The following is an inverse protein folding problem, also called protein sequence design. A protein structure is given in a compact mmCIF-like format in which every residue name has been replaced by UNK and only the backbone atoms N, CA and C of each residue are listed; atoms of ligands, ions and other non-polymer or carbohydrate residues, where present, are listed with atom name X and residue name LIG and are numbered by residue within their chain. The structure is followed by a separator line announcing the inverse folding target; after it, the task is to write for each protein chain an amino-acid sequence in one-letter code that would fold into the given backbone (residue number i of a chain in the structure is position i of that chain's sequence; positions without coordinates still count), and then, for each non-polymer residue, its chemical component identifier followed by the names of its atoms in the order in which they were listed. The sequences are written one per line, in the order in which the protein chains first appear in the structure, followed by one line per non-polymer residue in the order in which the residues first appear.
data_IF_367560561564
#
_entry.id   IF_367560561564
#
_cell.length_a   1.000
_cell.length_b   1.000
_cell.length_c   1.000
_cell.angle_alpha   90.00
_cell.angle_beta   90.00
_cell.angle_gamma   90.00
#
_symmetry.space_group_name_H-M   'P 1'
#
loop_
_entity.id
_entity.type
_entity.pdbx_description
1 polymer ?
#
# COMPACT_ATOMS: atom_id res chain seq x y z
N UNK A 1 -1.12 -18.39 7.84
CA UNK A 1 -2.57 -17.30 7.22
C UNK A 1 -2.94 -16.09 8.61
N UNK A 2 -3.36 -15.08 8.13
CA UNK A 2 -3.35 -14.31 9.75
C UNK A 2 -3.90 -12.92 8.83
N UNK A 3 -5.08 -12.45 9.43
CA UNK A 3 -5.77 -11.22 9.15
C UNK A 3 -5.55 -9.81 9.96
N UNK A 4 -5.55 -8.41 9.47
CA UNK A 4 -4.97 -7.76 9.98
C UNK A 4 -6.15 -6.41 10.47
N UNK A 5 -7.21 -6.66 9.91
CA UNK A 5 -8.97 -6.05 9.97
C UNK A 5 -9.86 -7.40 10.08
N UNK A 6 -10.16 -7.74 9.36
CA UNK A 6 -11.43 -8.51 9.23
C UNK A 6 -10.69 -10.31 8.75
N UNK A 7 -12.01 -11.18 9.10
CA UNK A 7 -11.89 -12.48 8.44
C UNK A 7 -11.52 -12.50 6.43
N UNK A 8 -10.75 -13.01 6.14
CA UNK A 8 -10.51 -13.35 4.68
C UNK A 8 -10.85 -14.91 4.07
N UNK A 9 -10.78 -15.31 3.54
CA UNK A 9 -10.22 -16.71 2.87
C UNK A 9 -9.76 -16.44 1.74
N UNK A 10 -8.45 -17.35 2.09
CA UNK A 10 -7.71 -17.92 1.12
C UNK A 10 -8.32 -18.86 0.09
N UNK A 11 -7.96 -18.81 -0.87
CA UNK A 11 -8.89 -19.89 -1.93
C UNK A 11 -8.15 -19.88 -3.32
N UNK A 12 -7.66 -21.04 -3.46
CA UNK A 12 -6.73 -21.59 -4.95
C UNK A 12 -7.56 -22.84 -5.09
N UNK A 13 -8.88 -22.43 -6.22
CA UNK A 13 -9.64 -23.85 -6.85
C UNK A 13 -8.86 -24.97 -7.00
N UNK A 14 -7.68 -24.83 -7.94
CA UNK A 14 -6.34 -25.46 -8.25
C UNK A 14 -5.89 -26.20 -7.07
N UNK A 15 -5.79 -25.97 -6.08
CA UNK A 15 -4.87 -26.68 -5.35
C UNK A 15 -6.30 -27.22 -4.36
N UNK A 16 -7.18 -27.38 -4.88
CA UNK A 16 -8.81 -27.61 -4.02
C UNK A 16 -8.26 -27.34 -2.35
N UNK A 17 -7.88 -26.02 -1.85
CA UNK A 17 -7.35 -25.65 -1.21
C UNK A 17 -8.14 -24.35 -0.69
N UNK A 18 -9.21 -24.13 0.59
CA UNK A 18 -9.80 -22.88 1.24
C UNK A 18 -9.27 -22.85 2.96
N UNK A 19 -8.48 -21.82 3.10
CA UNK A 19 -8.21 -21.68 4.42
C UNK A 19 -8.36 -19.88 5.08
N UNK A 20 -9.55 -19.79 6.30
CA UNK A 20 -9.35 -18.43 6.43
C UNK A 20 -8.20 -18.17 7.47
N UNK A 21 -8.40 -16.90 6.86
CA UNK A 21 -6.94 -15.55 7.82
C UNK A 21 -8.12 -14.88 8.82
N UNK A 22 -7.96 -15.35 10.09
CA UNK A 22 -8.42 -15.16 11.07
C UNK A 22 -7.91 -13.79 11.68
N UNK A 23 -8.19 -12.46 12.19
CA UNK A 23 -7.73 -11.44 13.03
C UNK A 23 -7.24 -12.27 14.63
N UNK A 24 -6.10 -12.12 14.71
CA UNK A 24 -5.61 -12.66 16.31
C UNK A 24 -4.91 -14.38 16.54
N UNK A 25 -5.27 -15.61 14.98
CA UNK A 25 -4.98 -16.51 15.09
C UNK A 25 -3.50 -17.00 13.59
N UNK A 26 -3.18 -17.46 13.53
CA UNK A 26 -2.39 -17.77 12.93
C UNK A 26 -2.84 -19.37 12.54
N UNK A 27 -3.14 -19.05 11.33
CA UNK A 27 -3.59 -20.87 10.48
C UNK A 27 -2.70 -20.97 9.27
N UNK A 28 -2.33 -22.04 9.30
CA UNK A 28 -1.28 -23.00 8.49
C UNK A 28 -1.79 -23.48 7.26
N UNK A 29 -1.82 -23.68 6.27
CA UNK A 29 -1.25 -24.21 5.04
C UNK A 29 -0.40 -24.84 4.58
N UNK A 30 -0.31 -25.76 3.60
CA UNK A 30 0.24 -26.31 2.55
C UNK A 30 -0.01 -27.18 1.49
N UNK A 31 0.46 -27.27 0.51
CA UNK A 31 0.68 -28.12 -0.76
C UNK A 31 1.78 -28.68 -1.33
N UNK A 32 1.59 -29.53 -2.00
CA UNK A 32 2.74 -29.96 -2.47
C UNK A 32 1.89 -30.13 -3.99
N UNK A 33 2.89 -29.71 -4.52
CA UNK A 33 2.74 -29.26 -5.97
C UNK A 33 4.03 -30.44 -6.85
N UNK A 34 2.96 -31.47 -7.79
CA UNK A 34 4.41 -32.31 -8.50
C UNK A 34 4.74 -31.69 -9.41
N UNK A 35 6.18 -32.18 -9.66
CA UNK A 35 7.46 -31.97 -10.66
C UNK A 35 6.61 -31.99 -12.40
N UNK A 36 6.88 -30.67 -12.95
CA UNK A 36 6.06 -30.16 -14.36
C UNK A 36 4.37 -30.18 -14.15
N UNK A 37 4.01 -29.21 -13.03
CA UNK A 37 3.08 -28.33 -12.33
C UNK A 37 3.77 -27.26 -12.31
N UNK A 38 4.86 -26.95 -12.96
CA UNK A 38 5.15 -25.14 -12.77
C UNK A 38 4.30 -24.18 -13.68
N UNK A 39 3.82 -23.26 -13.02
CA UNK A 39 3.03 -22.51 -13.99
C UNK A 39 1.93 -20.76 -12.51
N UNK A 40 0.98 -20.58 -13.02
CA UNK A 40 0.51 -19.38 -12.70
C UNK A 40 -1.12 -20.13 -12.01
N UNK A 41 -1.18 -20.08 -11.07
CA UNK A 41 -2.56 -20.80 -10.45
C UNK A 41 -3.17 -19.29 -9.91
N UNK A 42 -4.59 -19.32 -9.78
CA UNK A 42 -5.09 -17.88 -9.62
C UNK A 42 -6.25 -18.53 -8.83
N UNK A 43 -6.47 -17.78 -7.84
CA UNK A 43 -7.11 -17.86 -6.77
C UNK A 43 -7.82 -16.22 -5.92
N UNK A 44 -8.82 -16.28 -5.14
CA UNK A 44 -9.53 -15.02 -4.99
C UNK A 44 -9.86 -15.19 -3.35
N UNK A 45 -9.66 -14.00 -2.35
CA UNK A 45 -11.08 -13.82 -1.28
C UNK A 45 -12.08 -14.76 -1.67
N UNK A 46 -12.52 -15.65 -0.63
CA UNK A 46 -13.52 -16.34 -0.24
C UNK A 46 -14.25 -16.48 1.02
N UNK A 47 -14.40 -15.16 1.60
CA UNK A 47 -14.75 -14.41 2.70
C UNK A 47 -15.47 -13.32 2.59
N UNK A 48 -16.67 -12.89 2.67
CA UNK A 48 -16.98 -11.79 2.15
C UNK A 48 -16.46 -10.45 3.67
N UNK A 49 -15.50 -9.63 2.91
CA UNK A 49 -14.84 -8.85 3.88
C UNK A 49 -14.72 -7.30 4.04
N UNK A 50 -15.69 -7.06 3.36
CA UNK A 50 -16.10 -5.39 2.98
C UNK A 50 -16.33 -4.94 1.21
N UNK A 51 -16.12 -3.93 0.93
CA UNK A 51 -16.47 -3.11 -0.43
C UNK A 51 -15.27 -3.86 -1.48
N UNK A 52 -14.02 -3.79 -0.80
CA UNK A 52 -13.07 -4.49 -2.06
C UNK A 52 -12.86 -5.97 -1.80
N UNK A 53 -13.88 -6.53 -1.62
CA UNK A 53 -14.15 -8.25 -1.51
C UNK A 53 -13.50 -8.75 -2.26
N UNK A 54 -13.94 -8.32 -4.01
CA UNK A 54 -14.05 -8.73 -5.43
C UNK A 54 -13.00 -8.38 -6.26
N UNK A 55 -12.15 -7.32 -5.43
CA UNK A 55 -10.60 -7.02 -6.10
C UNK A 55 -9.62 -6.81 -5.25
N UNK A 56 -9.62 -8.15 -4.39
CA UNK A 56 -8.27 -8.97 -3.74
C UNK A 56 -7.85 -10.24 -4.40
N UNK A 57 -7.47 -10.36 -5.26
CA UNK A 57 -7.18 -11.64 -6.37
C UNK A 57 -5.85 -12.15 -5.52
N UNK A 58 -5.70 -13.75 -5.88
CA UNK A 58 -4.46 -14.36 -5.13
C UNK A 58 -3.57 -14.90 -6.31
N UNK A 59 -2.40 -14.78 -6.73
CA UNK A 59 -1.35 -14.92 -7.58
C UNK A 59 -0.21 -16.00 -7.02
N UNK A 60 -0.45 -17.50 -7.18
CA UNK A 60 0.95 -18.43 -6.88
C UNK A 60 1.36 -18.57 -7.82
N UNK A 61 2.88 -18.85 -8.35
CA UNK A 61 3.62 -18.58 -9.48
C UNK A 61 4.02 -20.00 -8.37
N UNK A 62 3.93 -21.00 -9.34
CA UNK A 62 4.84 -22.27 -8.89
C UNK A 62 6.12 -22.55 -10.15
N UNK A 63 7.44 -22.54 -9.63
CA UNK A 63 8.46 -22.38 -10.14
C UNK A 63 9.54 -23.76 -9.68
N UNK A 64 10.30 -24.29 -10.99
CA UNK A 64 11.03 -25.47 -10.73
C UNK A 64 11.86 -24.87 -9.89
N UNK A 65 12.70 -25.32 -8.88
CA UNK A 65 13.48 -25.80 -8.08
C UNK A 65 14.77 -24.60 -7.86
N UNK A 66 15.09 -24.84 -9.65
CA UNK A 66 16.69 -23.80 -10.16
C UNK A 66 15.92 -22.68 -9.97
N UNK A 67 14.85 -22.19 -10.36
CA UNK A 67 13.77 -20.94 -10.80
C UNK A 67 13.54 -20.35 -9.45
N UNK A 68 13.24 -20.75 -8.51
CA UNK A 68 12.60 -20.78 -7.34
C UNK A 68 14.36 -20.08 -6.81
N UNK A 69 15.02 -21.16 -6.46
CA UNK A 69 16.12 -20.56 -6.04
C UNK A 69 17.13 -18.52 -6.53
N UNK A 70 16.75 -18.86 -7.77
CA UNK A 70 17.40 -17.74 -8.64
C UNK A 70 16.33 -16.53 -7.85
N UNK A 71 14.87 -16.61 -8.10
CA UNK A 71 13.88 -15.45 -7.64
C UNK A 71 14.09 -15.58 -6.27
N UNK A 72 14.73 -16.12 -5.42
CA UNK A 72 14.98 -16.28 -4.09
C UNK A 72 16.26 -14.85 -3.51
N UNK A 73 16.95 -15.16 -4.44
CA UNK A 73 18.24 -14.67 -4.03
C UNK A 73 18.08 -13.31 -4.89
N UNK A 74 17.55 -12.96 -5.89
CA UNK A 74 16.97 -12.25 -6.50
C UNK A 74 16.59 -11.09 -5.62
N UNK A 75 15.26 -11.66 -5.18
CA UNK A 75 13.97 -11.02 -4.38
C UNK A 75 14.64 -10.59 -3.02
N UNK A 76 15.84 -11.53 -2.37
CA UNK A 76 16.50 -11.27 -1.29
C UNK A 76 17.41 -9.62 -1.55
N UNK A 77 18.33 -9.40 -2.50
CA UNK A 77 18.74 -8.54 -3.00
C UNK A 77 17.90 -7.21 -3.66
N UNK A 78 16.73 -7.23 -3.80
CA UNK A 78 15.55 -6.38 -4.03
C UNK A 78 15.14 -5.74 -2.23
N UNK A 79 14.68 -6.66 -1.64
CA UNK A 79 14.89 -5.90 -0.25
C UNK A 79 15.61 -5.52 0.56
N UNK A 80 16.74 -5.53 0.46
CA UNK A 80 17.90 -5.28 1.24
C UNK A 80 18.55 -3.64 0.66
N UNK A 81 18.05 -3.52 -1.08
CA UNK A 81 17.79 -2.81 -1.95
C UNK A 81 16.98 -1.30 -1.44
N UNK A 82 15.57 -2.04 -1.13
CA UNK A 82 14.24 -1.03 -0.84
C UNK A 82 14.40 -0.86 0.66
N UNK A 83 15.32 -1.59 1.51
CA UNK A 83 15.03 -1.42 2.96
C UNK A 83 16.41 -0.66 3.24
N UNK A 84 17.29 -0.42 2.78
CA UNK A 84 18.61 0.64 2.53
C UNK A 84 17.93 2.15 1.45
N UNK A 85 16.90 1.83 0.92
CA UNK A 85 16.73 3.01 -0.09
C UNK A 85 15.51 3.79 1.26
N UNK A 86 14.66 2.73 1.94
CA UNK A 86 13.59 3.24 2.72
C UNK A 86 14.36 3.94 4.29
N UNK A 87 15.69 3.34 4.90
CA UNK A 87 16.18 3.64 5.91
C UNK A 87 16.77 5.43 5.50
N UNK A 88 17.42 5.58 4.27
CA UNK A 88 18.43 6.82 3.76
C UNK A 88 16.95 7.53 4.02
N UNK A 89 15.63 7.37 3.55
CA UNK A 89 14.91 8.86 3.17
C UNK A 89 14.36 8.86 4.33
N UNK A 90 14.33 8.18 5.93
CA UNK A 90 14.24 9.15 7.28
C UNK A 90 14.82 10.23 7.35
N UNK A 91 15.91 10.56 6.98
CA UNK A 91 17.02 11.77 7.42
C UNK A 91 17.03 12.90 5.52
N UNK A 92 16.29 12.03 4.84
CA UNK A 92 15.98 13.07 3.71
C UNK A 92 15.85 14.02 3.79
N UNK A 93 16.72 15.53 3.56
CA UNK A 93 16.50 16.53 3.34
C UNK A 93 16.15 17.23 2.00
N UNK A 94 14.99 17.65 2.00
CA UNK A 94 14.68 18.31 0.70
C UNK A 94 15.87 19.41 -0.19
N UNK A 95 16.46 19.64 -1.10
CA UNK A 95 17.67 20.80 -1.24
C UNK A 95 16.94 22.08 -1.47
N UNK A 96 15.44 22.26 -1.68
CA UNK A 96 14.53 23.59 -2.03
C UNK A 96 12.93 22.76 -1.65
N UNK A 97 12.14 24.11 -1.35
CA UNK A 97 10.55 23.62 -1.62
C UNK A 97 10.43 23.55 -3.05
N UNK A 98 11.31 23.46 -4.24
CA UNK A 98 10.38 23.71 -5.58
C UNK A 98 10.69 22.46 -5.61
N UNK A 99 11.91 21.30 -5.30
CA UNK A 99 11.85 19.79 -4.82
C UNK A 99 11.32 19.05 -4.48
N UNK A 100 11.29 19.44 -3.22
CA UNK A 100 9.79 18.99 -2.36
C UNK A 100 8.73 18.66 -3.25
N UNK A 101 7.83 20.04 -3.38
CA UNK A 101 7.02 19.90 -3.98
C UNK A 101 6.84 19.57 -5.50
N UNK A 102 7.62 19.31 -6.26
CA UNK A 102 7.39 18.86 -7.91
C UNK A 102 7.80 16.94 -7.32
N UNK A 103 8.47 16.66 -6.09
CA UNK A 103 8.18 14.81 -5.45
C UNK A 103 7.08 14.68 -5.57
N UNK A 104 6.54 15.39 -4.53
CA UNK A 104 4.77 15.44 -3.62
C UNK A 104 4.10 15.92 -5.00
N UNK A 105 3.95 16.66 -6.13
CA UNK A 105 3.20 16.45 -7.07
C UNK A 105 3.10 15.12 -7.31
N UNK A 106 4.27 14.46 -7.99
CA UNK A 106 4.68 13.21 -8.35
C UNK A 106 3.75 11.93 -7.68
N UNK A 107 3.57 11.98 -6.30
CA UNK A 107 3.42 10.97 -5.27
C UNK A 107 1.44 11.64 -5.12
N UNK A 108 1.31 12.81 -5.33
CA UNK A 108 0.18 13.20 -5.13
C UNK A 108 -1.17 12.72 -6.32
N UNK A 109 -0.66 12.80 -7.43
CA UNK A 109 -1.08 12.42 -8.86
C UNK A 109 -1.05 10.96 -8.60
N UNK A 110 -0.23 10.27 -8.23
CA UNK A 110 0.24 8.94 -8.25
C UNK A 110 -0.61 7.93 -7.75
N UNK A 111 -1.50 9.01 -6.03
CA UNK A 111 -1.79 7.87 -4.91
C UNK A 111 -3.39 9.09 -4.25
N UNK A 112 -3.45 10.06 -4.33
CA UNK A 112 -4.58 11.33 -3.68
C UNK A 112 -5.02 11.53 -4.60
N UNK A 113 -4.59 11.88 -6.07
CA UNK A 113 -5.95 12.78 -6.76
C UNK A 113 -6.82 12.08 -7.11
N UNK A 114 -6.53 10.80 -6.98
CA UNK A 114 -8.08 9.93 -7.39
C UNK A 114 -9.71 10.10 -6.86
N UNK A 115 -9.24 10.74 -5.43
CA UNK A 115 -9.87 10.64 -4.43
C UNK A 115 -10.41 11.98 -4.08
N UNK A 116 -9.04 13.02 -3.98
CA UNK A 116 -9.01 14.31 -3.95
C UNK A 116 -8.72 15.32 -5.07
N UNK A 117 -9.12 14.68 -5.95
CA UNK A 117 -8.86 15.33 -7.12
C UNK A 117 -7.54 16.07 -7.56
N UNK A 118 -7.04 16.29 -9.22
CA UNK A 118 -5.85 16.86 -9.21
C UNK A 118 -5.53 18.31 -8.55
N UNK A 119 -6.82 19.41 -8.75
CA UNK A 119 -6.99 20.51 -8.20
C UNK A 119 -7.63 20.57 -6.41
N UNK A 120 -7.49 19.47 -6.25
CA UNK A 120 -7.70 19.35 -4.66
C UNK A 120 -8.68 19.84 -4.21
N UNK A 121 -9.69 19.44 -5.13
CA UNK A 121 -11.16 20.15 -4.80
C UNK A 121 -12.16 18.88 -4.46
N UNK A 122 -11.32 17.57 -4.45
CA UNK A 122 -12.52 16.07 -3.63
C UNK A 122 -13.48 16.65 -4.20
N UNK A 123 -14.24 15.07 -4.01
CA UNK A 123 -15.86 15.22 -4.41
C UNK A 123 -16.95 15.32 -3.26
N UNK A 124 -17.03 16.08 -2.43
CA UNK A 124 -17.81 16.32 -1.37
C UNK A 124 -19.65 15.54 -1.71
N UNK A 125 -19.74 15.20 -0.63
CA UNK A 125 -19.58 14.75 1.05
C UNK A 125 -18.61 13.64 0.96
N UNK A 126 -18.34 12.84 -0.10
CA UNK A 126 -17.75 11.56 -0.39
C UNK A 126 -16.04 11.97 0.24
N UNK A 127 -15.37 12.51 -0.50
CA UNK A 127 -14.02 12.89 -0.57
C UNK A 127 -13.85 14.38 -0.59
N UNK A 128 -13.12 14.50 1.05
CA UNK A 128 -13.03 15.77 1.26
C UNK A 128 -12.12 16.90 0.46
N UNK A 129 -12.63 18.57 0.16
CA UNK A 129 -11.49 19.31 -0.47
C UNK A 129 -10.07 19.37 0.57
N UNK A 130 -8.90 19.30 0.14
CA UNK A 130 -7.99 19.48 0.51
C UNK A 130 -7.60 21.73 0.04
N UNK A 131 -7.61 21.88 -0.82
CA UNK A 131 -7.94 23.16 -1.24
C UNK A 131 -8.76 23.60 -0.26
N UNK A 132 -8.07 24.85 0.45
CA UNK A 132 -8.97 25.77 1.50
C UNK A 132 -8.85 24.74 2.95
N UNK A 133 -8.77 23.69 3.04
CA UNK A 133 -9.15 22.85 4.24
C UNK A 133 -7.81 23.57 5.08
N UNK A 134 -8.44 23.62 6.54
CA UNK A 134 -7.78 24.21 7.36
C UNK A 134 -6.29 23.23 8.10
N UNK A 135 -7.05 21.55 7.43
CA UNK A 135 -5.93 20.70 8.11
C UNK A 135 -4.98 20.49 6.82
N UNK A 136 -5.06 20.67 6.30
CA UNK A 136 -4.25 20.68 4.75
C UNK A 136 -3.44 22.18 4.91
N UNK A 137 -3.75 23.08 5.13
CA UNK A 137 -3.55 24.36 4.91
C UNK A 137 -2.89 25.06 6.11
N UNK A 138 -3.30 25.03 7.24
CA UNK A 138 -3.23 26.01 8.41
C UNK A 138 -1.78 25.27 8.93
N UNK A 139 -0.77 26.06 9.61
CA UNK A 139 0.43 25.86 10.40
C UNK A 139 -0.14 24.83 12.12
N UNK A 140 -1.39 25.76 12.33
CA UNK A 140 -1.40 24.99 13.43
C UNK A 140 -1.66 23.65 13.60
N UNK A 141 -2.21 22.80 12.23
CA UNK A 141 -3.00 21.92 11.67
C UNK A 141 -1.85 20.65 11.00
N UNK A 142 -0.44 21.35 11.28
CA UNK A 142 0.59 20.20 10.25
C UNK A 142 0.49 18.91 11.27
N UNK A 143 0.73 18.86 12.42
CA UNK A 143 0.67 17.21 12.74
C UNK A 143 -0.90 16.21 12.22
N UNK A 144 -1.88 17.17 12.46
CA UNK A 144 -3.12 16.46 12.45
C UNK A 144 -2.74 15.97 11.03
N UNK A 145 -2.20 16.79 9.86
CA UNK A 145 -2.32 16.16 8.50
C UNK A 145 -1.52 15.17 8.36
N UNK A 146 -0.24 15.76 8.88
CA UNK A 146 1.12 14.30 9.00
C UNK A 146 -0.05 12.91 9.56
N UNK A 147 -0.58 12.76 10.36
CA UNK A 147 -1.31 12.04 11.42
C UNK A 147 -2.46 11.17 10.53
N UNK A 148 -2.81 12.31 9.28
CA UNK A 148 -3.88 11.74 8.58
C UNK A 148 -3.16 11.11 7.79
N UNK A 149 -1.99 11.35 7.38
CA UNK A 149 -1.49 10.62 5.67
C UNK A 149 -0.86 9.27 6.42
N UNK A 150 -0.18 9.33 7.60
CA UNK A 150 0.73 8.32 8.04
C UNK A 150 -1.04 6.84 8.34
N UNK A 151 -1.40 7.29 9.67
CA UNK A 151 -3.04 6.58 10.08
C UNK A 151 -4.00 6.19 9.11
N UNK A 152 -4.15 7.20 8.27
CA UNK A 152 -5.38 7.25 7.88
C UNK A 152 -6.81 8.14 8.56
N UNK A 153 -7.91 7.92 8.26
CA UNK A 153 -9.06 8.75 8.50
C UNK A 153 -10.49 8.07 8.01
N UNK A 154 -11.30 7.71 8.72
CA UNK A 154 -12.65 6.82 8.17
C UNK A 154 -12.46 6.24 6.92
N UNK A 155 -12.76 6.60 5.82
CA UNK A 155 -12.57 5.95 4.54
C UNK A 155 -11.20 6.56 3.96
N UNK A 156 -10.39 7.33 4.03
CA UNK A 156 -9.45 7.05 3.71
C UNK A 156 -8.36 6.31 4.56
N UNK A 157 -7.56 5.69 3.72
CA UNK A 157 -6.60 4.68 4.15
C UNK A 157 -5.44 5.17 4.85
N UNK A 158 -3.95 4.52 5.66
CA UNK A 158 -2.77 4.77 6.07
C UNK A 158 -2.37 4.75 4.75
N UNK A 159 -1.23 5.61 4.72
CA UNK A 159 -0.22 5.31 4.12
C UNK A 159 1.44 4.71 4.65
N UNK A 160 1.56 4.65 5.66
CA UNK A 160 2.55 4.39 6.28
C UNK A 160 3.29 3.13 5.47
N UNK A 161 2.24 2.19 5.09
CA UNK A 161 3.12 0.69 4.69
C UNK A 161 3.37 0.73 3.36
N UNK A 162 2.91 1.94 2.59
CA UNK A 162 3.13 2.18 0.76
C UNK A 162 3.84 3.26 0.67
N UNK A 163 4.02 4.49 1.45
CA UNK A 163 5.18 5.51 1.03
C UNK A 163 6.21 5.45 1.91
N UNK A 164 7.38 5.77 1.75
CA UNK A 164 8.50 5.69 1.88
C UNK A 164 8.61 7.65 3.02
N UNK A 165 9.01 7.39 4.03
CA UNK A 165 9.46 8.62 5.08
C UNK A 165 9.50 10.11 4.24
N UNK A 166 10.55 9.93 3.10
CA UNK A 166 10.38 11.10 2.09
C UNK A 166 9.32 11.28 1.16
N UNK A 167 8.57 10.48 0.73
CA UNK A 167 7.29 10.38 -0.23
C UNK A 167 6.39 11.04 0.86
N UNK A 168 6.26 10.61 2.44
CA UNK A 168 5.41 11.42 3.14
C UNK A 168 5.33 12.83 3.32
N UNK A 169 6.57 13.30 3.67
CA UNK A 169 7.22 14.55 3.40
C UNK A 169 6.87 15.51 2.17
N UNK A 170 7.40 15.01 1.12
CA UNK A 170 7.30 15.49 -0.35
C UNK A 170 5.68 16.23 -0.64
N UNK A 171 4.73 14.77 -0.27
CA UNK A 171 3.45 14.72 -0.57
C UNK A 171 2.68 16.00 0.72
N UNK A 172 2.94 15.41 1.88
CA UNK A 172 2.72 16.50 2.95
C UNK A 172 3.16 18.20 2.45
N UNK A 173 4.01 18.59 1.75
CA UNK A 173 4.92 19.61 1.35
C UNK A 173 4.21 20.21 0.22
N UNK A 174 3.63 19.46 -0.91
CA UNK A 174 2.95 19.48 -1.70
C UNK A 174 1.37 20.10 -1.63
N UNK A 175 0.42 19.49 -0.79
CA UNK A 175 -0.98 19.94 -0.67
C UNK A 175 -0.93 20.56 0.46
N UNK A 176 0.29 21.34 1.02
CA UNK A 176 0.57 22.11 2.05
C UNK A 176 0.15 23.43 1.25
N UNK A 177 0.95 23.65 -0.34
CA UNK A 177 1.61 24.96 -0.82
C UNK A 177 1.10 24.91 -2.28
N UNK A 178 -0.19 23.51 -2.88
CA UNK A 178 -0.39 23.65 -4.33
C UNK A 178 -1.47 24.77 -4.59
N UNK A 179 -2.56 25.26 -3.16
CA UNK A 179 -3.61 25.95 -3.19
C UNK A 179 -3.65 26.78 -2.46
#
# INVERSE_FOLDING_TARGET
LTADDVIHAWWVPDFALKRDAVPGFVNEIWVDVPVGKEGIYRGRCAELCGKDHAFMPIVVEVKSKADFKKWLADAKVRSEAEAKAAAASVDYKFPSLDAAMKDGEAVYVARCAACHQVSGAGLPPMFPALKGSKIATEKAHLQDHIDIIINGKNAMPGWKAILTPREMAAVTTYERNAW
#
